data_IF_554715912689
#
_entry.id   IF_554715912689
#
_cell.length_a   1.000
_cell.length_b   1.000
_cell.length_c   1.000
_cell.angle_alpha   90.00
_cell.angle_beta   90.00
_cell.angle_gamma   90.00
#
_symmetry.space_group_name_H-M   'P 1'
#
loop_
_entity.id
_entity.type
_entity.pdbx_description
1 polymer ?
#
# COMPACT_ATOMS: atom_id res chain seq x y z
N UNK A 1 -13.24 -14.60 8.54
CA UNK A 1 -13.88 -13.71 7.66
C UNK A 1 -12.57 -12.29 7.64
N UNK A 2 -11.66 -12.85 6.39
CA UNK A 2 -10.67 -11.79 5.95
C UNK A 2 -11.33 -10.55 5.43
N UNK A 3 -11.87 -9.60 6.00
CA UNK A 3 -12.30 -8.37 5.52
C UNK A 3 -11.40 -7.55 5.06
N UNK A 4 -11.51 -7.11 3.64
CA UNK A 4 -10.60 -5.79 3.29
C UNK A 4 -10.91 -4.95 3.48
N UNK A 5 -9.70 -4.24 3.81
CA UNK A 5 -9.40 -2.71 4.20
C UNK A 5 -8.62 -1.90 3.74
N UNK A 6 -8.56 -0.58 3.00
CA UNK A 6 -7.92 0.17 2.10
C UNK A 6 -7.52 1.31 2.64
N UNK A 7 -6.40 2.11 1.91
CA UNK A 7 -6.02 3.24 2.88
C UNK A 7 -5.17 3.80 0.89
N UNK A 8 -5.81 5.00 0.75
CA UNK A 8 -5.45 5.83 0.04
C UNK A 8 -5.03 7.27 1.00
N UNK A 9 -4.00 8.12 0.14
CA UNK A 9 -3.44 9.45 0.09
C UNK A 9 -3.10 10.08 -1.38
N UNK A 10 -3.75 11.24 -1.56
CA UNK A 10 -3.22 11.80 -2.84
C UNK A 10 -2.93 13.32 -2.89
N UNK A 11 -2.15 14.05 -3.37
CA UNK A 11 -1.39 15.18 -3.44
C UNK A 11 -2.15 15.92 -4.01
N UNK A 12 -2.88 16.69 -4.54
CA UNK A 12 -3.31 17.35 -5.51
C UNK A 12 -2.34 18.22 -6.46
N UNK A 13 -1.37 18.91 -5.51
CA UNK A 13 -0.27 19.84 -5.97
C UNK A 13 0.97 19.75 -5.59
N UNK A 14 0.91 18.33 -5.65
CA UNK A 14 2.95 17.28 -5.16
C UNK A 14 2.93 16.62 -6.12
N UNK A 15 3.28 15.42 -5.68
CA UNK A 15 3.63 14.31 -6.65
C UNK A 15 2.53 13.61 -6.76
N UNK A 16 1.21 13.40 -6.32
CA UNK A 16 0.00 12.63 -7.19
C UNK A 16 -0.19 12.00 -6.01
N UNK A 17 -0.17 10.26 -6.34
CA UNK A 17 -0.30 9.34 -5.31
C UNK A 17 0.79 9.75 -4.93
N UNK A 18 0.56 9.54 -3.09
CA UNK A 18 1.60 9.35 -2.06
C UNK A 18 1.62 8.09 -1.48
N UNK A 19 0.23 7.30 -1.08
CA UNK A 19 0.47 6.33 -0.81
C UNK A 19 -1.00 5.35 -0.74
N UNK A 20 -0.79 3.89 -1.69
CA UNK A 20 -1.93 3.51 -1.13
C UNK A 20 -1.41 1.93 -0.79
N UNK A 21 -2.09 1.59 -0.15
CA UNK A 21 -2.40 0.21 0.99
C UNK A 21 -3.65 -0.22 0.59
N UNK A 22 -3.59 -1.79 1.00
CA UNK A 22 -5.04 -2.57 1.46
C UNK A 22 -4.16 -3.62 2.40
N UNK A 23 -4.88 -4.10 3.35
CA UNK A 23 -5.14 -4.79 4.28
C UNK A 23 -5.81 -5.92 4.70
N UNK A 24 -5.50 -6.86 4.58
CA UNK A 24 -6.45 -8.34 4.92
C UNK A 24 -5.91 -8.47 6.57
N UNK A 25 -6.79 -8.94 7.69
CA UNK A 25 -6.26 -8.81 9.30
C UNK A 25 -6.88 -10.64 9.24
N UNK A 26 -5.99 -11.35 9.82
CA UNK A 26 -6.43 -13.28 9.86
C UNK A 26 -5.69 -13.16 11.69
N UNK A 27 -6.80 -13.35 12.60
CA UNK A 27 -6.17 -13.89 13.67
C UNK A 27 -5.57 -12.25 14.76
N UNK A 28 -4.51 -12.85 15.06
CA UNK A 28 -3.50 -11.86 15.53
C UNK A 28 -2.58 -10.89 14.56
N UNK A 29 -2.65 -11.61 12.62
CA UNK A 29 -1.40 -11.51 12.30
C UNK A 29 -2.28 -9.98 11.14
N UNK A 30 -1.68 -9.06 10.82
CA UNK A 30 -1.65 -8.20 9.31
C UNK A 30 -1.48 -9.02 8.27
N UNK A 31 -1.67 -8.33 7.21
CA UNK A 31 -1.10 -8.89 5.72
C UNK A 31 -1.69 -7.86 4.91
N UNK A 32 -0.56 -7.35 4.12
CA UNK A 32 -1.05 -6.47 3.04
C UNK A 32 -0.18 -6.16 2.12
N UNK A 33 -0.16 -5.36 1.12
CA UNK A 33 0.47 -4.73 0.20
C UNK A 33 0.24 -3.49 -0.12
N UNK A 34 1.47 -2.62 -0.03
CA UNK A 34 1.20 -0.98 0.03
C UNK A 34 2.17 -0.63 -1.64
N UNK A 35 1.99 0.60 -1.96
CA UNK A 35 2.63 1.28 -3.17
C UNK A 35 2.52 2.85 -3.03
N UNK A 36 3.51 3.31 -3.35
CA UNK A 36 3.63 4.91 -3.20
C UNK A 36 5.31 5.53 -3.93
N UNK A 37 5.52 6.78 -3.96
CA UNK A 37 7.27 7.26 -3.98
C UNK A 37 8.19 6.77 -2.99
N UNK A 38 8.94 7.15 -3.16
CA UNK A 38 10.38 6.24 -2.60
C UNK A 38 11.47 7.54 -2.91
N UNK A 39 12.09 7.66 -2.22
CA UNK A 39 13.41 8.80 -2.74
C UNK A 39 14.23 8.16 -4.37
N UNK A 40 14.24 6.96 -4.40
CA UNK A 40 14.48 6.59 -5.47
C UNK A 40 13.60 5.54 -6.91
N UNK A 41 12.47 6.22 -6.68
CA UNK A 41 11.28 5.71 -7.25
C UNK A 41 9.88 5.41 -6.77
N UNK A 42 9.12 4.44 -7.49
CA UNK A 42 8.18 4.18 -7.08
C UNK A 42 8.44 2.74 -6.54
N UNK A 43 7.44 2.75 -4.92
CA UNK A 43 8.31 1.37 -4.57
C UNK A 43 6.71 0.60 -4.52
N UNK A 44 6.79 -1.27 -4.17
CA UNK A 44 5.36 -1.56 -4.00
C UNK A 44 6.14 -2.82 -3.45
N UNK A 45 5.39 -3.31 -2.48
CA UNK A 45 5.80 -4.34 -1.43
C UNK A 45 4.75 -4.87 -0.87
N UNK A 46 4.70 -6.18 -0.65
CA UNK A 46 4.10 -7.11 0.52
C UNK A 46 4.80 -6.92 1.78
N UNK A 47 3.51 -6.97 2.87
CA UNK A 47 3.74 -6.89 3.82
C UNK A 47 3.04 -7.97 4.86
N UNK A 48 3.59 -8.19 6.43
CA UNK A 48 3.09 -8.82 7.31
C UNK A 48 3.51 -8.19 8.08
N UNK A 49 2.71 -8.24 9.34
CA UNK A 49 2.80 -7.77 10.75
C UNK A 49 2.28 -8.60 11.68
N UNK A 50 3.18 -9.38 11.94
CA UNK A 50 2.81 -10.53 12.76
C UNK A 50 2.86 -10.49 14.55
N UNK A 51 1.96 -10.96 14.94
CA UNK A 51 1.20 -10.51 16.02
C UNK A 51 0.86 -9.32 16.70
N UNK A 52 0.05 -8.19 15.70
CA UNK A 52 0.21 -7.09 16.00
C UNK A 52 -1.22 -7.15 16.39
N UNK A 53 -1.92 -7.69 16.46
CA UNK A 53 -3.18 -7.42 18.00
C UNK A 53 -3.09 -8.09 19.18
N UNK A 54 -1.59 -8.84 19.20
CA UNK A 54 -1.33 -9.57 20.70
C UNK A 54 -1.09 -8.59 21.61
N UNK A 55 -0.32 -9.29 22.66
CA UNK A 55 0.36 -8.18 24.01
C UNK A 55 1.89 -9.05 23.44
N UNK A 56 1.92 -8.98 23.04
CA UNK A 56 4.15 -9.04 22.33
C UNK A 56 4.01 -7.85 21.35
N UNK A 57 5.49 -7.63 21.42
CA UNK A 57 5.96 -6.98 20.14
C UNK A 57 5.59 -7.50 18.67
N UNK A 58 5.26 -6.93 17.74
CA UNK A 58 4.74 -7.08 16.41
C UNK A 58 6.03 -7.06 15.60
N UNK A 59 6.09 -7.76 14.99
CA UNK A 59 7.43 -7.98 13.87
C UNK A 59 6.98 -8.04 12.58
N UNK A 60 7.72 -6.69 11.50
CA UNK A 60 7.14 -6.54 10.68
C UNK A 60 8.14 -7.45 9.75
N UNK A 61 7.53 -7.75 8.11
CA UNK A 61 8.04 -8.62 7.33
C UNK A 61 7.32 -7.37 6.20
N UNK A 62 8.39 -7.52 5.14
CA UNK A 62 8.14 -7.39 3.31
C UNK A 62 8.55 -7.97 3.00
N UNK A 63 8.26 -8.25 1.36
CA UNK A 63 9.04 -8.53 -0.09
C UNK A 63 9.96 -7.95 -0.27
N UNK A 64 11.02 -8.11 -0.80
CA UNK A 64 11.96 -7.50 -1.53
C UNK A 64 11.29 -7.27 -2.64
N UNK A 65 10.61 -7.45 -3.30
CA UNK A 65 10.32 -7.09 -4.80
C UNK A 65 8.68 -6.80 -4.92
N UNK A 66 7.77 -6.37 -5.49
CA UNK A 66 6.66 -6.55 -5.96
C UNK A 66 5.80 -7.64 -6.21
N UNK A 67 6.59 -8.90 -5.76
CA UNK A 67 5.78 -10.56 -6.31
C UNK A 67 5.77 -10.80 -4.14
N UNK A 68 4.38 -11.51 -3.73
CA UNK A 68 4.87 -11.94 -2.73
C UNK A 68 5.20 -13.51 -2.73
N UNK A 69 5.58 -13.80 -3.84
CA UNK A 69 6.77 -15.52 -3.76
C UNK A 69 8.11 -14.86 -3.72
N UNK A 70 8.06 -13.93 -3.72
CA UNK A 70 9.75 -13.64 -3.40
C UNK A 70 10.32 -13.71 -2.09
N UNK A 71 11.77 -13.54 -1.92
CA UNK A 71 11.90 -12.93 -0.58
C UNK A 71 11.26 -12.38 -0.01
N UNK A 72 11.40 -12.54 1.30
CA UNK A 72 11.13 -11.85 2.60
C UNK A 72 11.68 -11.29 3.46
N UNK A 73 12.02 -10.04 3.84
CA UNK A 73 12.76 -9.85 4.96
C UNK A 73 12.22 -9.17 6.20
N UNK A 74 12.78 -9.26 7.39
CA UNK A 74 12.37 -8.34 8.42
C UNK A 74 12.51 -7.22 8.46
N UNK A 75 12.13 -6.12 8.08
CA UNK A 75 12.32 -4.62 8.38
C UNK A 75 11.82 -4.22 9.95
N UNK A 76 11.67 -4.87 10.84
CA UNK A 76 11.42 -4.39 12.37
C UNK A 76 11.49 -6.06 13.11
N UNK A 77 12.00 -6.09 14.03
CA UNK A 77 13.18 -5.10 15.11
C UNK A 77 14.30 -4.35 14.05
N UNK A 78 15.14 -3.67 14.17
CA UNK A 78 16.00 -2.84 13.22
C UNK A 78 17.36 -3.62 12.95
N UNK A 79 17.52 -4.85 13.00
CA UNK A 79 18.27 -6.04 12.03
C UNK A 79 17.44 -6.25 11.18
N UNK A 80 17.86 -5.76 9.66
CA UNK A 80 17.22 -6.60 8.30
C UNK A 80 18.05 -7.82 8.28
N UNK A 81 16.95 -8.95 8.68
CA UNK A 81 17.35 -10.35 8.39
C UNK A 81 16.53 -10.80 7.18
N UNK A 82 17.26 -11.23 6.59
CA UNK A 82 17.05 -11.83 5.16
C UNK A 82 16.91 -13.51 5.85
N UNK A 83 15.35 -13.74 5.55
CA UNK A 83 14.95 -14.53 5.66
C UNK A 83 15.04 -16.49 4.72
N UNK A 84 15.93 -15.71 3.86
CA UNK A 84 15.59 -17.16 2.23
C UNK A 84 14.51 -17.11 1.83
N UNK A 85 14.42 -18.21 1.30
CA UNK A 85 13.69 -18.80 0.72
C UNK A 85 12.88 -19.10 1.39
N UNK A 86 12.11 -18.55 3.13
CA UNK A 86 11.20 -18.92 3.66
C UNK A 86 10.17 -18.23 4.30
N UNK A 87 9.08 -18.16 3.10
CA UNK A 87 7.94 -16.81 2.83
C UNK A 87 7.66 -16.77 4.61
N UNK A 88 7.20 -15.88 5.13
CA UNK A 88 6.84 -15.90 6.38
C UNK A 88 5.58 -15.98 7.01
N UNK A 89 4.79 -16.21 5.54
CA UNK A 89 3.23 -16.31 4.91
C UNK A 89 2.75 -17.73 5.38
N UNK A 90 1.64 -17.75 6.32
CA UNK A 90 1.08 -19.41 6.19
C UNK A 90 0.05 -19.60 5.46
N UNK A 91 0.32 -20.89 4.93
CA UNK A 91 -0.14 -21.79 3.41
C UNK A 91 -1.44 -21.07 3.36
N UNK A 92 -1.81 -20.82 1.86
CA UNK A 92 -2.87 -19.94 1.43
C UNK A 92 -2.93 -18.50 1.65
N UNK A 93 -2.32 -18.02 2.30
CA UNK A 93 -2.32 -16.43 2.37
C UNK A 93 -1.55 -16.03 1.44
N UNK A 94 -0.73 -16.33 0.61
CA UNK A 94 0.01 -15.58 -0.48
C UNK A 94 -0.75 -15.32 -1.63
N UNK A 95 -1.92 -16.28 -1.89
CA UNK A 95 -2.63 -16.47 -3.18
C UNK A 95 -3.80 -15.39 -2.63
N UNK A 96 -4.19 -15.53 -1.14
CA UNK A 96 -5.40 -14.86 -0.91
C UNK A 96 -4.78 -13.00 -0.93
N UNK A 97 -3.50 -12.80 -0.37
CA UNK A 97 -3.26 -11.67 -0.49
C UNK A 97 -2.79 -11.17 -2.16
N UNK A 98 -2.33 -11.90 -2.83
CA UNK A 98 -1.97 -11.77 -4.14
C UNK A 98 -3.20 -11.10 -5.20
N UNK A 99 -4.52 -11.83 -4.70
CA UNK A 99 -5.71 -11.91 -5.09
C UNK A 99 -6.22 -10.32 -4.72
N UNK A 100 -6.03 -9.87 -3.24
CA UNK A 100 -6.06 -9.02 -2.69
C UNK A 100 -5.82 -7.36 -3.45
N UNK A 101 -4.49 -7.78 -3.93
CA UNK A 101 -3.38 -6.55 -4.42
C UNK A 101 -4.09 -6.17 -5.49
N UNK A 102 -4.20 -7.45 -6.39
CA UNK A 102 -5.16 -7.43 -7.74
C UNK A 102 -6.38 -6.64 -8.18
N UNK A 103 -6.97 -7.30 -7.32
CA UNK A 103 -8.63 -6.56 -6.65
C UNK A 103 -8.84 -5.23 -6.37
N UNK A 104 -7.67 -4.35 -5.58
CA UNK A 104 -7.37 -3.45 -5.04
C UNK A 104 -6.69 -2.53 -6.43
N UNK A 105 -5.60 -3.01 -7.06
CA UNK A 105 -5.18 -2.31 -7.83
C UNK A 105 -6.33 -1.61 -9.04
N UNK A 106 -6.49 -3.15 -9.68
CA UNK A 106 -8.04 -2.74 -10.66
C UNK A 106 -8.73 -2.01 -10.22
N UNK A 107 -9.51 -2.01 -9.18
CA UNK A 107 -10.54 -0.89 -8.68
C UNK A 107 -10.33 0.59 -8.43
N UNK A 108 -9.05 0.42 -8.21
CA UNK A 108 -8.57 1.99 -7.44
C UNK A 108 -7.04 2.82 -8.20
N UNK A 109 -6.76 2.01 -8.59
CA UNK A 109 -5.31 2.70 -9.27
C UNK A 109 -5.30 2.56 -10.85
N UNK A 110 -4.79 3.14 -11.65
CA UNK A 110 -4.41 3.80 -12.83
C UNK A 110 -2.90 3.75 -13.04
N UNK A 111 -2.38 2.72 -13.53
CA UNK A 111 -0.66 2.77 -13.83
C UNK A 111 -0.38 3.92 -15.27
N UNK A 112 0.37 4.74 -15.17
CA UNK A 112 1.09 5.88 -16.52
C UNK A 112 1.59 4.90 -17.56
N UNK A 113 2.03 3.50 -17.34
CA UNK A 113 2.40 2.53 -17.93
C UNK A 113 1.16 1.46 -18.60
N UNK A 114 -0.22 1.48 -18.32
CA UNK A 114 -0.54 0.64 -18.71
C UNK A 114 -1.37 1.66 -19.54
N UNK A 115 -1.93 0.32 -20.96
CA UNK A 115 -2.77 1.18 -22.26
C UNK A 115 -3.82 1.50 -22.20
N UNK A 116 -4.45 0.55 -20.88
CA UNK A 116 -6.13 0.21 -20.45
C UNK A 116 -6.46 1.52 -19.56
N UNK A 117 -4.74 2.91 -19.28
CA UNK A 117 -5.00 4.16 -18.40
C UNK A 117 -5.14 5.03 -19.56
N UNK A 118 -5.38 5.10 -20.54
CA UNK A 118 -5.52 6.26 -21.50
C UNK A 118 -6.60 7.34 -21.20
N UNK A 119 -7.42 6.82 -20.91
CA UNK A 119 -8.43 7.72 -20.42
C UNK A 119 -8.29 8.51 -18.83
N UNK A 120 -7.85 7.54 -18.20
CA UNK A 120 -7.50 8.10 -16.77
C UNK A 120 -6.26 9.28 -17.15
N UNK A 121 -5.22 9.01 -17.81
CA UNK A 121 -4.08 9.76 -18.00
C UNK A 121 -4.58 11.01 -18.44
N UNK A 122 -5.88 11.23 -19.60
CA UNK A 122 -5.99 12.30 -20.55
C UNK A 122 -7.51 13.01 -19.05
N UNK A 123 -8.04 12.34 -18.57
CA UNK A 123 -8.75 12.89 -16.78
C UNK A 123 -7.77 13.84 -16.17
N UNK A 124 -6.78 13.42 -15.89
CA UNK A 124 -5.84 14.00 -14.70
C UNK A 124 -5.05 15.46 -15.62
N UNK A 125 -4.53 15.18 -17.23
CA UNK A 125 -4.09 16.27 -17.74
C UNK A 125 -5.24 17.09 -17.83
N UNK A 126 -6.33 17.08 -18.25
CA UNK A 126 -7.29 17.99 -18.17
C UNK A 126 -7.62 18.69 -16.80
N UNK A 127 -7.24 18.52 -15.81
CA UNK A 127 -7.76 19.33 -14.63
C UNK A 127 -6.25 19.62 -14.12
N UNK A 128 -4.95 19.38 -15.15
CA UNK A 128 -3.86 20.24 -14.28
C UNK A 128 -3.68 19.04 -13.07
N UNK A 129 -3.60 17.75 -12.88
CA UNK A 129 -3.21 17.09 -11.54
C UNK A 129 -2.40 16.08 -11.90
N UNK A 130 -1.26 15.95 -10.55
CA UNK A 130 -0.13 15.23 -10.85
C UNK A 130 -0.92 13.65 -11.64
N UNK A 131 0.08 12.81 -12.07
CA UNK A 131 0.26 11.64 -12.52
C UNK A 131 1.53 11.58 -12.64
N UNK A 132 2.19 10.90 -11.86
CA UNK A 132 3.81 10.61 -12.36
C UNK A 132 4.19 9.01 -12.76
N UNK A 133 3.64 8.30 -11.77
CA UNK A 133 3.81 6.86 -11.95
C UNK A 133 2.69 5.93 -11.89
N UNK A 134 1.68 6.42 -10.46
CA UNK A 134 0.75 6.29 -10.88
C UNK A 134 -0.59 6.72 -10.10
N UNK A 135 -1.73 6.68 -10.70
CA UNK A 135 -2.76 7.74 -9.67
C UNK A 135 -3.94 6.56 -9.45
N UNK A 136 -4.65 7.22 -8.98
CA UNK A 136 -6.21 6.44 -8.38
C UNK A 136 -6.98 7.03 -9.79
N UNK A 137 -7.97 5.61 -9.87
CA UNK A 137 -8.91 6.09 -11.07
C UNK A 137 -9.82 7.36 -11.02
N UNK A 138 -10.26 7.82 -12.24
CA UNK A 138 -10.93 9.01 -12.04
C UNK A 138 -12.07 8.93 -11.48
N UNK A 139 -13.03 7.98 -11.52
CA UNK A 139 -14.51 7.21 -11.01
C UNK A 139 -14.27 7.56 -9.57
N UNK A 140 -12.75 7.36 -8.84
CA UNK A 140 -12.71 6.83 -7.27
C UNK A 140 -12.40 8.08 -6.59
N UNK A 141 -11.24 8.81 -7.37
CA UNK A 141 -10.80 10.11 -6.98
C UNK A 141 -12.35 11.06 -6.24
N UNK A 142 -13.61 11.04 -6.17
CA UNK A 142 -14.13 12.03 -5.59
C UNK A 142 -15.03 11.32 -4.10
N UNK A 143 -14.17 9.95 -4.24
CA UNK A 143 -14.16 9.40 -2.92
C UNK A 143 -13.24 9.45 -1.68
N UNK A 144 -12.54 10.65 -2.37
CA UNK A 144 -11.62 11.08 -0.81
C UNK A 144 -11.77 11.94 -0.49
N UNK A 145 -11.74 12.56 0.60
CA UNK A 145 -11.81 13.34 1.81
C UNK A 145 -10.83 14.55 1.36
N UNK A 146 -10.77 15.45 0.95
CA UNK A 146 -10.43 16.84 0.58
C UNK A 146 -9.80 17.10 1.98
N UNK A 147 -8.15 17.57 2.06
CA UNK A 147 -8.17 18.21 3.06
C UNK A 147 -6.80 18.89 2.68
N UNK A 148 -6.23 20.39 3.40
CA UNK A 148 -5.77 21.33 2.39
C UNK A 148 -4.48 20.90 2.07
N UNK A 149 -3.73 19.40 2.88
CA UNK A 149 -2.40 19.53 1.52
C UNK A 149 -2.79 18.51 0.73
N UNK A 150 -3.52 17.22 1.38
CA UNK A 150 -3.22 15.65 1.00
C UNK A 150 -4.78 15.51 0.89
N UNK A 151 -5.51 14.70 -0.28
CA UNK A 151 -7.03 14.50 0.06
C UNK A 151 -6.94 12.63 0.24
N UNK A 152 -7.78 12.05 0.98
CA UNK A 152 -7.27 10.94 1.73
C UNK A 152 -8.71 10.17 1.72
N UNK A 153 -8.63 8.91 1.52
CA UNK A 153 -9.41 7.79 1.42
C UNK A 153 -9.31 6.35 2.33
N UNK A 154 -10.08 6.40 4.09
CA UNK A 154 -9.78 5.32 4.48
C UNK A 154 -11.15 4.24 4.14
N UNK A 155 -11.43 3.11 4.38
CA UNK A 155 -12.50 2.31 4.72
C UNK A 155 -12.75 2.25 5.74
N UNK A 156 -14.23 2.14 5.79
CA UNK A 156 -14.93 2.04 7.07
C UNK A 156 -14.26 1.31 8.30
N UNK A 157 -13.56 -0.05 7.97
CA UNK A 157 -12.97 -1.46 8.50
C UNK A 157 -11.60 -0.94 8.90
N UNK A 158 -11.09 -0.36 8.60
CA UNK A 158 -9.52 0.39 8.76
C UNK A 158 -9.20 0.56 9.89
N UNK A 159 -8.51 -0.30 10.61
CA UNK A 159 -7.95 0.47 11.69
C UNK A 159 -6.59 1.02 11.79
N UNK A 160 -6.51 2.57 11.81
CA UNK A 160 -6.01 3.36 11.30
C UNK A 160 -4.50 3.21 12.49
N UNK A 161 -4.35 2.47 13.61
CA UNK A 161 -2.89 2.36 13.85
C UNK A 161 -2.60 1.62 13.27
N UNK A 162 -3.16 0.68 12.00
CA UNK A 162 -1.56 -0.60 10.78
C UNK A 162 -0.80 0.70 10.18
N UNK A 163 -1.52 1.72 9.63
CA UNK A 163 -1.11 2.69 8.84
C UNK A 163 -0.27 3.68 9.70
N UNK A 164 -0.86 4.27 11.16
CA UNK A 164 0.61 4.56 11.77
C UNK A 164 1.74 3.94 12.32
N UNK A 165 1.59 2.11 12.18
CA UNK A 165 2.87 1.73 12.48
C UNK A 165 3.29 1.60 11.22
N UNK A 166 2.92 1.36 9.71
CA UNK A 166 3.51 1.42 8.62
C UNK A 166 4.27 2.38 8.51
N UNK A 167 3.60 3.83 8.39
CA UNK A 167 4.29 4.92 8.53
C UNK A 167 5.81 5.12 8.98
N UNK A 168 5.59 4.47 10.00
CA UNK A 168 7.44 4.81 11.17
C UNK A 168 8.41 4.09 10.53
N UNK A 169 8.22 3.03 9.77
CA UNK A 169 8.85 1.70 9.56
C UNK A 169 9.32 1.85 7.53
N UNK A 170 8.19 1.98 7.11
CA UNK A 170 8.29 1.69 5.71
C UNK A 170 9.20 3.00 4.94
N UNK A 171 9.33 2.70 3.27
CA UNK A 171 10.61 2.83 2.87
C UNK A 171 9.92 4.16 1.96
N UNK A 172 8.61 4.50 2.08
CA UNK A 172 7.56 5.44 1.04
C UNK A 172 8.15 6.68 1.84
N UNK A 173 7.63 7.93 1.08
CA UNK A 173 8.43 9.51 1.21
C UNK A 173 7.08 9.90 1.74
N UNK A 174 5.95 9.32 1.67
CA UNK A 174 4.84 9.31 2.68
C UNK A 174 5.38 9.74 4.15
N UNK A 175 6.12 9.10 4.53
CA UNK A 175 6.58 9.00 5.86
C UNK A 175 7.31 10.35 6.38
N UNK A 176 7.84 10.80 5.40
CA UNK A 176 8.16 12.28 5.14
C UNK A 176 7.40 13.67 5.12
N UNK A 177 6.29 13.34 4.77
CA UNK A 177 4.90 14.17 4.21
C UNK A 177 4.58 14.70 5.94
N UNK A 178 5.38 14.96 6.77
CA UNK A 178 4.69 15.26 8.36
C UNK A 178 5.13 16.38 8.85
#
# INVERSE_FOLDING_TARGET
MNQRATYLVYEPHGPGLMCAVVVLVDGENVYGWYTGPSRGGFVASFFMLERYYSMHEATFYHSVSDDVYDDWVIAYPPTEIVLGNRSPLPEGVSNALASAQAAFAAEWLCYSDDPGAAADIEWYRARNLPLVHAGIRCEKLPKLAAGPVTWVYASPALDQNIIDFLRKRWPLDFALAS
#
